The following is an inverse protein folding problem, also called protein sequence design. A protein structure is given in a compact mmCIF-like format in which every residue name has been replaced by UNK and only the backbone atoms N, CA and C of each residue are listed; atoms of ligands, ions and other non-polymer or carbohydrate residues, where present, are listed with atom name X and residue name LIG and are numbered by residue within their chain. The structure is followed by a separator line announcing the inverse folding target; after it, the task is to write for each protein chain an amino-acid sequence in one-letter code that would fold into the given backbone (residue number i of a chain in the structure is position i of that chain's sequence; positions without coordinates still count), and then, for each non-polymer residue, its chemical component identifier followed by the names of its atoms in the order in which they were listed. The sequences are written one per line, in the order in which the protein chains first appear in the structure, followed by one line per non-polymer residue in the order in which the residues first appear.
data_IF_196936237796
#
_entry.id   IF_196936237796
#
_cell.length_a   1.000
_cell.length_b   1.000
_cell.length_c   1.000
_cell.angle_alpha   90.00
_cell.angle_beta   90.00
_cell.angle_gamma   90.00
#
_symmetry.space_group_name_H-M   'P 1'
#
loop_
_entity.id
_entity.type
_entity.pdbx_description
1 polymer ?
#
# COMPACT_ATOMS: atom_id res chain seq x y z
N UNK A 1 -8.21 -6.50 -72.32
CA UNK A 1 -7.77 -7.27 -70.92
C UNK A 1 -7.18 -6.63 -70.23
N UNK A 2 -6.42 -5.78 -70.42
CA UNK A 2 -5.83 -4.45 -69.75
C UNK A 2 -6.44 -3.33 -69.03
N UNK A 3 -7.20 -2.92 -69.34
CA UNK A 3 -8.73 -2.32 -68.69
C UNK A 3 -9.35 -2.68 -67.42
N UNK A 4 -9.66 -4.52 -67.75
CA UNK A 4 -10.32 -5.26 -66.97
C UNK A 4 -9.31 -5.61 -65.72
N UNK A 5 -7.92 -5.75 -65.91
CA UNK A 5 -6.92 -5.92 -65.32
C UNK A 5 -6.34 -4.94 -64.16
N UNK A 6 -6.73 -3.70 -65.08
CA UNK A 6 -6.80 -2.64 -63.92
C UNK A 6 -7.96 -1.84 -62.92
N UNK A 7 -9.23 -2.17 -63.73
CA UNK A 7 -10.26 -2.84 -62.62
C UNK A 7 -10.55 -3.38 -61.63
N UNK A 8 -9.67 -5.03 -61.77
CA UNK A 8 -9.59 -5.88 -60.34
C UNK A 8 -8.62 -5.00 -59.55
N UNK A 9 -7.39 -4.05 -60.01
CA UNK A 9 -6.33 -3.81 -59.22
C UNK A 9 -6.87 -2.61 -58.25
N UNK A 10 -8.39 -1.75 -58.67
CA UNK A 10 -8.85 -0.65 -58.19
C UNK A 10 -9.66 -1.38 -56.91
N UNK A 11 -10.16 -2.40 -57.41
CA UNK A 11 -11.80 -3.05 -56.27
C UNK A 11 -10.38 -3.58 -55.11
N UNK A 12 -9.43 -4.16 -55.45
CA UNK A 12 -8.21 -5.15 -54.17
C UNK A 12 -7.71 -3.29 -53.69
N UNK A 13 -7.75 -2.23 -54.33
CA UNK A 13 -6.74 -1.36 -53.36
C UNK A 13 -7.88 -0.74 -52.26
N UNK A 14 -8.91 -0.82 -53.22
CA UNK A 14 -10.44 -0.20 -52.18
C UNK A 14 -10.79 -1.14 -51.07
N UNK A 15 -10.47 -2.46 -51.19
CA UNK A 15 -10.66 -3.30 -50.20
C UNK A 15 -9.50 -3.14 -49.23
N UNK A 16 -8.66 -3.33 -49.89
CA UNK A 16 -7.66 -3.21 -48.57
C UNK A 16 -7.18 -1.46 -47.72
N UNK A 17 -7.34 -0.68 -48.32
CA UNK A 17 -7.73 0.71 -47.61
C UNK A 17 -8.97 0.30 -46.85
N UNK A 18 -9.99 -0.36 -46.92
CA UNK A 18 -11.12 -0.12 -45.87
C UNK A 18 -10.46 -1.00 -45.16
N UNK A 19 -9.93 -2.31 -44.91
CA UNK A 19 -9.91 -2.97 -43.87
C UNK A 19 -8.46 -2.99 -43.55
N UNK A 20 -7.45 -1.83 -43.53
CA UNK A 20 -6.79 -1.38 -42.52
C UNK A 20 -7.22 -0.05 -42.18
N UNK A 21 -8.15 0.56 -42.62
CA UNK A 21 -8.86 1.75 -41.83
C UNK A 21 -9.36 1.37 -40.91
N UNK A 22 -10.03 0.35 -40.81
CA UNK A 22 -10.76 -0.79 -39.46
C UNK A 22 -10.28 -0.88 -38.64
N UNK A 23 -9.08 -1.96 -38.85
CA UNK A 23 -7.91 -2.40 -38.33
C UNK A 23 -7.54 -1.26 -37.34
N UNK A 24 -6.85 0.10 -38.04
CA UNK A 24 -6.67 1.38 -37.37
C UNK A 24 -7.48 1.88 -36.67
N UNK A 25 -8.54 1.81 -36.87
CA UNK A 25 -9.42 2.70 -35.96
C UNK A 25 -9.93 1.70 -34.66
N UNK A 26 -9.89 0.11 -34.80
CA UNK A 26 -9.76 -0.71 -33.69
C UNK A 26 -8.63 -0.43 -32.47
N UNK A 27 -7.39 -0.63 -33.58
CA UNK A 27 -6.18 -0.29 -32.47
C UNK A 27 -5.86 1.13 -31.52
N UNK A 28 -7.02 2.12 -32.17
CA UNK A 28 -6.45 3.46 -31.83
C UNK A 28 -7.43 3.16 -30.48
N UNK A 29 -8.35 2.81 -30.93
CA UNK A 29 -9.73 2.79 -29.47
C UNK A 29 -8.93 1.63 -28.55
N UNK A 30 -8.40 0.86 -28.77
CA UNK A 30 -7.66 0.18 -27.87
C UNK A 30 -6.63 0.87 -27.15
N UNK A 31 -5.91 1.28 -27.91
CA UNK A 31 -4.62 1.96 -27.31
C UNK A 31 -4.44 3.55 -26.31
N UNK A 32 -5.88 3.69 -26.99
CA UNK A 32 -7.17 5.07 -25.77
C UNK A 32 -7.30 4.50 -24.52
N UNK A 33 -7.68 3.15 -24.55
CA UNK A 33 -8.41 2.73 -23.55
C UNK A 33 -7.41 1.95 -22.49
N UNK A 34 -6.23 1.64 -23.05
CA UNK A 34 -5.74 1.01 -22.26
C UNK A 34 -4.23 2.04 -21.50
N UNK A 35 -4.63 3.30 -22.68
CA UNK A 35 -4.00 4.47 -22.05
C UNK A 35 -4.07 4.85 -20.78
N UNK A 36 -5.35 5.21 -20.45
CA UNK A 36 -6.71 5.75 -19.66
C UNK A 36 -6.46 4.43 -18.00
N UNK A 37 -6.71 3.31 -18.61
CA UNK A 37 -6.06 2.39 -17.60
C UNK A 37 -4.63 2.47 -16.63
N UNK A 38 -3.55 2.91 -18.09
CA UNK A 38 -2.00 3.02 -17.38
C UNK A 38 -2.46 4.16 -16.36
N UNK A 39 -2.82 5.27 -16.93
CA UNK A 39 -2.75 6.72 -16.20
C UNK A 39 -3.44 6.54 -15.11
N UNK A 40 -4.79 5.75 -14.49
CA UNK A 40 -5.37 5.33 -13.53
C UNK A 40 -4.61 4.72 -12.27
N UNK A 41 -3.68 3.35 -12.88
CA UNK A 41 -3.00 2.90 -11.79
C UNK A 41 -2.00 3.30 -11.83
N UNK A 42 -1.14 4.69 -12.57
CA UNK A 42 0.09 5.45 -12.26
C UNK A 42 -0.41 6.48 -11.32
N UNK A 43 -1.47 6.97 -11.35
CA UNK A 43 -2.22 7.83 -10.77
C UNK A 43 -2.16 7.39 -9.36
N UNK A 44 -2.83 6.29 -9.26
CA UNK A 44 -3.10 5.69 -7.57
C UNK A 44 -1.93 5.50 -7.25
N UNK A 45 -0.47 4.75 -7.77
CA UNK A 45 0.45 4.62 -7.04
C UNK A 45 1.14 5.63 -7.07
N UNK A 46 1.43 6.76 -7.96
CA UNK A 46 2.15 8.08 -7.37
C UNK A 46 1.05 8.93 -6.20
N UNK A 47 -0.18 8.49 -5.93
CA UNK A 47 -0.80 9.33 -4.38
C UNK A 47 -0.07 8.48 -3.20
N UNK A 48 -0.01 6.89 -3.69
CA UNK A 48 0.77 6.72 -2.54
C UNK A 48 2.21 7.10 -2.57
N UNK A 49 2.84 6.94 -3.03
CA UNK A 49 4.31 7.55 -3.30
C UNK A 49 4.19 9.30 -2.70
N UNK A 50 3.58 10.06 -2.72
CA UNK A 50 2.97 11.35 -2.79
C UNK A 50 3.20 11.29 -0.99
N UNK A 51 3.61 10.20 -0.23
CA UNK A 51 4.05 10.76 1.00
C UNK A 51 5.89 10.74 1.03
N UNK A 52 5.73 11.66 0.94
CA UNK A 52 7.49 12.23 0.93
C UNK A 52 7.38 13.61 1.77
N UNK A 53 6.23 13.43 2.93
CA UNK A 53 6.42 14.49 3.96
C UNK A 53 7.50 13.69 5.12
N UNK A 54 8.47 14.34 5.08
CA UNK A 54 9.50 13.75 6.31
C UNK A 54 8.85 13.30 7.37
N UNK A 55 8.72 12.15 7.94
CA UNK A 55 8.20 11.77 8.76
C UNK A 55 8.99 12.39 10.17
N UNK A 56 8.52 12.90 11.05
CA UNK A 56 9.25 13.59 12.24
C UNK A 56 8.77 12.31 13.39
N UNK A 57 9.99 11.83 14.05
CA UNK A 57 9.74 10.61 15.13
C UNK A 57 10.48 11.36 16.12
N UNK A 58 9.53 11.90 17.26
CA UNK A 58 10.06 12.14 18.91
C UNK A 58 10.52 10.96 19.62
N UNK A 59 11.49 10.65 19.59
CA UNK A 59 11.85 9.23 20.48
C UNK A 59 12.02 9.96 21.98
N UNK A 60 11.14 9.55 23.20
CA UNK A 60 11.36 9.78 24.46
C UNK A 60 11.77 8.33 25.32
N UNK A 61 12.38 8.84 26.40
CA UNK A 61 12.70 7.69 27.20
C UNK A 61 11.49 7.18 28.20
N UNK A 62 11.01 5.99 27.80
CA UNK A 62 9.67 5.75 28.67
C UNK A 62 9.26 5.91 30.27
N UNK A 63 8.12 6.50 30.41
CA UNK A 63 7.96 6.43 32.02
C UNK A 63 7.73 4.99 32.68
N UNK A 64 7.21 4.52 32.29
CA UNK A 64 7.08 2.98 32.89
C UNK A 64 7.68 1.95 31.96
N UNK A 65 7.86 0.91 32.65
CA UNK A 65 8.97 -0.28 31.73
C UNK A 65 8.28 -0.93 31.65
N UNK A 66 6.84 -1.39 32.03
CA UNK A 66 5.71 -2.45 31.62
C UNK A 66 4.49 -1.78 31.77
N UNK A 67 3.32 -2.87 31.34
CA UNK A 67 2.05 -2.69 31.11
C UNK A 67 1.14 -4.01 30.96
N UNK A 68 -0.24 -3.69 30.95
CA UNK A 68 -0.68 -4.80 30.36
C UNK A 68 -1.91 -3.97 28.85
N UNK A 69 -2.27 -5.16 28.07
CA UNK A 69 -3.22 -4.62 27.16
C UNK A 69 -4.35 -4.78 27.73
N UNK A 70 -4.84 -3.10 27.31
CA UNK A 70 -6.28 -2.90 27.98
C UNK A 70 -7.62 -3.68 27.37
N UNK A 71 -7.01 -3.70 25.77
CA UNK A 71 -8.26 -4.22 24.96
C UNK A 71 -7.48 -5.25 23.66
N UNK A 72 -8.20 -6.12 23.23
CA UNK A 72 -8.03 -6.46 22.06
C UNK A 72 -6.86 -5.67 20.75
N UNK A 73 -5.59 -5.63 20.73
CA UNK A 73 -5.04 -4.48 19.69
C UNK A 73 -3.85 -5.21 19.01
N UNK A 74 -3.54 -4.63 18.08
CA UNK A 74 -2.45 -5.05 16.78
C UNK A 74 -0.95 -4.60 17.46
N UNK A 75 -0.51 -5.60 17.40
CA UNK A 75 1.18 -5.41 17.15
C UNK A 75 1.69 -5.10 16.13
N UNK A 76 2.35 -3.85 15.81
CA UNK A 76 2.73 -3.31 14.30
C UNK A 76 4.13 -3.01 14.31
N UNK A 77 4.13 -3.34 13.34
CA UNK A 77 6.21 -3.14 13.45
C UNK A 77 6.59 -1.68 13.24
N UNK A 78 5.84 -1.12 12.77
CA UNK A 78 6.68 0.25 12.93
C UNK A 78 4.87 1.29 13.56
N UNK A 79 5.47 2.32 14.26
CA UNK A 79 4.77 3.23 15.23
C UNK A 79 3.82 4.13 14.53
N UNK A 80 2.99 3.55 13.43
CA UNK A 80 1.88 4.52 12.51
C UNK A 80 0.50 3.60 12.12
N UNK A 81 -0.66 4.20 11.65
CA UNK A 81 -1.90 3.51 11.18
C UNK A 81 -1.79 2.51 10.37
N UNK A 82 -1.13 3.30 9.30
CA UNK A 82 -0.82 2.35 8.48
C UNK A 82 0.38 0.87 8.24
N UNK A 83 0.58 0.59 9.66
CA UNK A 83 1.70 -0.16 10.03
C UNK A 83 1.30 -1.97 9.55
N UNK A 84 2.66 -2.72 9.27
CA UNK A 84 2.41 -4.04 8.99
C UNK A 84 2.52 -4.54 10.47
N UNK A 85 0.79 -5.25 10.51
CA UNK A 85 0.31 -6.18 11.49
C UNK A 85 1.17 -7.02 11.99
N UNK A 86 2.29 -7.16 12.85
CA UNK A 86 2.84 -9.00 13.46
C UNK A 86 2.10 -9.69 13.54
N UNK A 87 0.79 -9.24 14.64
CA UNK A 87 0.21 -10.46 15.74
C UNK A 87 -0.69 -9.13 16.15
N UNK A 88 -1.90 -10.10 16.85
CA UNK A 88 -2.88 -9.70 17.52
C UNK A 88 -2.13 -9.95 19.06
N UNK A 89 -2.86 -8.54 19.84
CA UNK A 89 -2.46 -8.66 21.09
C UNK A 89 -3.88 -9.50 21.89
N UNK A 90 -4.06 -9.95 22.72
CA UNK A 90 -5.40 -10.19 23.40
C UNK A 90 -5.23 -9.12 24.96
N UNK A 91 -6.42 -8.70 25.19
CA UNK A 91 -6.85 -7.83 26.50
C UNK A 91 -6.02 -8.79 28.04
N UNK A 92 -5.36 -8.22 28.68
CA UNK A 92 -4.67 -8.86 29.54
C UNK A 92 -2.90 -9.20 29.99
N UNK A 93 -2.68 -9.29 28.34
CA UNK A 93 -1.71 -9.79 27.70
C UNK A 93 -0.02 -8.30 28.32
N UNK A 94 0.55 -9.28 28.81
CA UNK A 94 1.32 -8.39 29.95
C UNK A 94 2.78 -8.02 28.78
N UNK A 95 3.28 -6.89 28.95
CA UNK A 95 3.97 -6.10 27.92
C UNK A 95 5.23 -5.52 28.50
N UNK A 96 6.30 -5.51 28.53
CA UNK A 96 7.52 -4.86 28.69
C UNK A 96 7.68 -3.99 27.90
N UNK A 97 7.45 -2.62 28.15
CA UNK A 97 8.22 -1.09 27.78
C UNK A 97 9.50 -1.63 27.17
N UNK A 98 10.45 -0.76 25.97
CA UNK A 98 11.65 -1.07 25.70
C UNK A 98 11.55 0.34 25.33
N UNK A 99 10.92 1.28 24.52
CA UNK A 99 11.02 2.44 23.92
C UNK A 99 9.67 3.41 23.57
N UNK A 100 9.81 4.41 23.66
CA UNK A 100 9.01 5.49 23.06
C UNK A 100 8.96 6.75 22.04
N UNK A 101 8.06 6.31 21.12
CA UNK A 101 8.17 7.33 20.03
C UNK A 101 6.31 8.04 19.99
N UNK A 102 6.92 9.87 19.63
CA UNK A 102 5.44 10.28 19.18
C UNK A 102 5.88 10.67 17.46
N UNK A 103 4.56 10.80 17.24
CA UNK A 103 4.16 10.87 16.03
C UNK A 103 2.95 10.76 15.49
N UNK A 104 2.93 11.55 14.62
CA UNK A 104 1.86 12.56 14.65
C UNK A 104 0.56 13.07 15.37
N UNK A 105 1.06 13.64 16.73
CA UNK A 105 0.83 13.53 18.20
C UNK A 105 -0.06 12.60 18.92
N UNK A 106 0.63 11.38 18.10
CA UNK A 106 0.19 10.14 19.14
C UNK A 106 1.64 9.39 19.49
N UNK A 107 0.96 9.04 20.53
CA UNK A 107 2.06 8.23 21.38
C UNK A 107 2.31 6.40 21.29
N UNK A 108 3.07 5.77 21.31
CA UNK A 108 3.80 4.73 20.64
C UNK A 108 4.72 4.12 21.41
N UNK A 109 4.41 2.61 21.95
CA UNK A 109 5.48 1.96 22.73
C UNK A 109 5.88 0.80 21.65
N UNK A 110 7.13 0.72 22.11
CA UNK A 110 7.89 -0.40 21.52
C UNK A 110 7.69 -1.30 22.57
N UNK A 111 6.79 -2.25 22.29
CA UNK A 111 6.79 -3.50 23.29
C UNK A 111 7.39 -4.55 23.40
N UNK A 112 7.99 -5.41 24.51
CA UNK A 112 8.25 -7.17 24.66
C UNK A 112 6.79 -7.78 24.88
N UNK A 113 7.19 -8.74 24.06
CA UNK A 113 6.08 -10.33 24.64
C UNK A 113 7.00 -11.14 25.13
N UNK A 114 7.27 -11.72 26.27
CA UNK A 114 7.09 -13.08 26.62
C UNK A 114 6.65 -14.46 25.50
N UNK A 115 7.32 -14.37 24.47
CA UNK A 115 6.56 -15.65 23.74
C UNK A 115 7.65 -16.87 23.26
N UNK A 116 7.31 -17.85 23.58
CA UNK A 116 8.18 -19.06 24.08
C UNK A 116 9.18 -18.87 22.24
N UNK A 117 8.53 -18.93 21.50
CA UNK A 117 8.96 -19.13 20.07
C UNK A 117 9.87 -17.56 19.40
N UNK A 118 9.85 -16.51 20.40
CA UNK A 118 10.78 -15.39 20.09
C UNK A 118 10.25 -14.85 18.93
N UNK A 119 9.14 -15.51 17.73
CA UNK A 119 8.78 -15.00 16.50
C UNK A 119 7.77 -13.91 16.93
N UNK A 120 7.76 -12.72 16.25
CA UNK A 120 6.76 -11.63 16.61
C UNK A 120 6.83 -10.86 17.89
N UNK A 121 7.65 -10.98 18.52
CA UNK A 121 7.84 -10.58 19.90
C UNK A 121 8.20 -9.10 20.54
N UNK A 122 8.36 -8.70 19.28
CA UNK A 122 8.83 -7.12 19.55
C UNK A 122 7.71 -6.51 18.39
N UNK A 123 7.33 -5.06 18.81
CA UNK A 123 6.93 -4.09 18.18
C UNK A 123 6.13 -3.06 18.49
N UNK A 124 5.63 -2.63 18.06
CA UNK A 124 4.68 -0.93 18.96
C UNK A 124 3.25 -1.05 18.60
N UNK A 125 2.96 -0.82 19.66
CA UNK A 125 1.83 -0.36 20.41
C UNK A 125 1.44 1.10 20.88
N UNK A 126 -0.20 1.48 20.47
CA UNK A 126 -0.30 2.83 20.77
C UNK A 126 -0.54 2.89 21.98
N UNK A 127 -0.47 3.89 22.48
CA UNK A 127 -0.97 4.23 24.29
C UNK A 127 -2.01 4.04 24.87
N UNK A 128 -2.76 4.45 24.28
CA UNK A 128 -4.50 3.79 24.43
C UNK A 128 -4.81 2.58 24.96
N UNK A 129 -3.61 1.93 24.51
CA UNK A 129 -4.21 0.18 24.46
C UNK A 129 -3.42 -0.69 25.48
N UNK A 130 -2.66 0.61 26.14
CA UNK A 130 -1.96 -0.27 27.38
C UNK A 130 -2.58 0.82 28.67
N UNK A 131 -2.75 -0.35 29.79
CA UNK A 131 -2.73 -0.48 31.05
C UNK A 131 -1.35 -0.51 31.70
N UNK A 132 -1.07 0.58 32.54
CA UNK A 132 0.03 0.77 33.52
C UNK A 132 0.19 0.02 34.63
N UNK A 133 1.16 -1.23 34.75
CA UNK A 133 1.24 -1.24 36.40
C UNK A 133 2.32 -0.51 37.04
N UNK A 134 1.67 0.08 38.54
CA UNK A 134 2.96 0.85 39.10
C UNK A 134 3.17 -0.27 39.79
#
# INVERSE_FOLDING_TARGET
MIAFLLLILLCISLYLLYYFNNKLSLQKRQFILLKKQYDELKNKINKKTKCLDTLIIKYKTPENTSGTIKVNCNLCLYPLDNSIILMNLEEGTFVQIEDCAEINNKIWYEVWISSKDKINSKGWVEEDNIQWTI
#
